data_IF_832110866479
#
_entry.id   IF_832110866479
#
_cell.length_a   1.000
_cell.length_b   1.000
_cell.length_c   1.000
_cell.angle_alpha   90.00
_cell.angle_beta   90.00
_cell.angle_gamma   90.00
#
_symmetry.space_group_name_H-M   'P 1'
#
loop_
_entity.id
_entity.type
_entity.pdbx_description
1 polymer ?
#
# COMPACT_ATOMS: atom_id res chain seq x y z
N UNK A 1 -28.24 34.86 -27.19
CA UNK A 1 -27.07 35.21 -26.56
C UNK A 1 -27.37 34.17 -25.09
N UNK A 2 -26.29 33.17 -25.52
CA UNK A 2 -25.91 32.46 -24.88
C UNK A 2 -24.91 33.33 -23.94
N UNK A 3 -25.31 33.71 -22.59
CA UNK A 3 -24.41 34.61 -21.71
C UNK A 3 -23.02 33.46 -21.42
N UNK A 4 -22.20 34.66 -21.77
CA UNK A 4 -20.70 33.96 -21.62
C UNK A 4 -20.02 33.40 -20.14
N UNK A 5 -21.49 33.80 -18.96
CA UNK A 5 -21.18 33.58 -17.73
C UNK A 5 -21.24 31.79 -17.57
N UNK A 6 -21.96 31.25 -18.80
CA UNK A 6 -22.60 30.01 -18.68
C UNK A 6 -21.62 28.79 -19.79
N UNK A 7 -20.89 29.41 -19.74
CA UNK A 7 -19.79 29.05 -20.86
C UNK A 7 -18.17 28.91 -19.93
N UNK A 8 -18.15 30.14 -19.18
CA UNK A 8 -17.46 29.88 -18.36
C UNK A 8 -17.30 29.15 -17.01
N UNK A 9 -18.72 28.63 -16.38
CA UNK A 9 -19.09 28.06 -15.66
C UNK A 9 -19.01 26.96 -16.12
N UNK A 10 -19.49 26.22 -17.10
CA UNK A 10 -19.09 24.86 -17.88
C UNK A 10 -17.75 24.82 -18.25
N UNK A 11 -17.09 25.54 -18.20
CA UNK A 11 -15.45 25.54 -18.28
C UNK A 11 -14.68 25.38 -17.36
N UNK A 12 -14.86 26.27 -16.26
CA UNK A 12 -14.15 25.57 -14.42
C UNK A 12 -14.55 24.07 -14.17
N UNK A 13 -16.03 23.94 -14.74
CA UNK A 13 -16.40 22.76 -14.01
C UNK A 13 -15.33 21.58 -14.49
N UNK A 14 -15.34 22.06 -15.92
CA UNK A 14 -14.64 21.01 -16.69
C UNK A 14 -12.90 20.34 -16.37
N UNK A 15 -12.78 21.74 -16.12
CA UNK A 15 -11.38 21.84 -15.59
C UNK A 15 -11.08 21.70 -14.26
N UNK A 16 -12.11 21.81 -13.23
CA UNK A 16 -11.92 20.98 -11.98
C UNK A 16 -12.48 18.95 -12.21
N UNK A 17 -11.53 18.65 -13.03
CA UNK A 17 -11.28 17.27 -13.64
C UNK A 17 -10.82 16.78 -11.91
N UNK A 18 -12.02 15.92 -11.30
CA UNK A 18 -11.40 15.26 -10.20
C UNK A 18 -10.20 14.50 -10.24
N UNK A 19 -9.39 14.69 -9.76
CA UNK A 19 -8.17 14.14 -9.82
C UNK A 19 -8.67 12.72 -8.75
N UNK A 20 -9.42 11.90 -9.06
CA UNK A 20 -9.95 10.75 -8.39
C UNK A 20 -8.36 10.30 -7.65
N UNK A 21 -8.77 10.39 -6.42
CA UNK A 21 -7.45 9.99 -5.53
C UNK A 21 -7.54 7.94 -6.19
N UNK A 22 -6.79 7.34 -6.48
CA UNK A 22 -6.60 5.88 -6.84
C UNK A 22 -6.36 5.27 -5.09
N UNK A 23 -7.10 4.61 -4.76
CA UNK A 23 -6.89 3.73 -3.39
C UNK A 23 -6.87 2.22 -4.70
N UNK A 24 -5.63 1.52 -3.43
CA UNK A 24 -5.11 0.49 -4.03
C UNK A 24 -5.37 -0.98 -3.34
N UNK A 25 -6.13 -2.32 -3.31
CA UNK A 25 -6.45 -2.84 -2.12
C UNK A 25 -5.30 -4.13 -2.87
N UNK A 26 -4.78 -4.88 -2.12
CA UNK A 26 -4.52 -6.17 -1.85
C UNK A 26 -5.59 -6.96 -1.46
N UNK A 27 -5.48 -8.42 -1.75
CA UNK A 27 -6.52 -9.77 -0.89
C UNK A 27 -5.97 -10.36 -0.67
N UNK A 28 -5.15 -11.13 0.15
CA UNK A 28 -4.25 -12.41 0.53
C UNK A 28 -5.30 -13.40 0.40
N UNK A 29 -6.46 -13.32 0.32
CA UNK A 29 -7.40 -14.70 -0.10
C UNK A 29 -7.67 -14.69 -1.42
N UNK A 30 -7.56 -13.41 -2.47
CA UNK A 30 -7.86 -14.11 -3.71
C UNK A 30 -6.51 -13.72 -4.38
N UNK A 31 -5.55 -13.33 -3.76
CA UNK A 31 -4.28 -12.84 -4.20
C UNK A 31 -4.26 -12.02 -5.49
N UNK A 32 -5.07 -11.06 -5.50
CA UNK A 32 -5.16 -9.96 -6.01
C UNK A 32 -4.66 -8.90 -5.53
N UNK A 33 -4.63 -7.83 -7.02
CA UNK A 33 -3.87 -6.63 -6.61
C UNK A 33 -5.12 -5.73 -7.08
N UNK A 34 -5.95 -4.80 -6.69
CA UNK A 34 -6.96 -3.95 -7.33
C UNK A 34 -6.47 -2.18 -7.05
N UNK A 35 -6.54 -2.00 -8.50
CA UNK A 35 -6.36 -0.02 -8.39
C UNK A 35 -7.63 0.35 -9.18
N UNK A 36 -8.36 1.08 -8.72
CA UNK A 36 -9.09 1.71 -9.84
C UNK A 36 -10.04 0.15 -10.45
N UNK A 37 -10.11 0.41 -12.25
CA UNK A 37 -10.55 -0.57 -12.81
C UNK A 37 -9.83 -2.06 -12.58
N UNK A 38 -8.08 -1.39 -13.02
CA UNK A 38 -7.08 -2.81 -12.63
C UNK A 38 -7.59 -3.77 -11.76
N UNK A 39 -6.96 -4.45 -12.25
CA UNK A 39 -7.11 -5.88 -11.19
C UNK A 39 -6.05 -7.20 -11.83
N UNK A 40 -5.30 -7.39 -10.73
CA UNK A 40 -3.95 -8.30 -11.18
C UNK A 40 -3.63 -9.39 -10.16
N UNK A 41 -3.15 -10.76 -10.91
CA UNK A 41 -2.78 -11.46 -9.75
C UNK A 41 -1.43 -11.36 -9.18
N UNK A 42 -0.99 -11.63 -8.01
CA UNK A 42 0.07 -11.08 -7.06
C UNK A 42 0.20 -12.09 -6.24
N UNK A 43 1.60 -12.23 -5.96
CA UNK A 43 2.31 -12.73 -4.46
C UNK A 43 2.97 -11.77 -3.34
N UNK A 44 2.78 -12.34 -2.18
CA UNK A 44 3.26 -11.56 -1.16
C UNK A 44 4.05 -13.31 -0.09
N UNK A 45 4.76 -13.17 0.18
CA UNK A 45 5.01 -13.80 1.85
C UNK A 45 4.82 -13.80 2.49
N UNK A 46 4.71 -12.51 3.37
CA UNK A 46 4.35 -11.84 4.41
C UNK A 46 4.00 -10.21 5.01
N UNK A 47 3.51 -9.97 4.16
CA UNK A 47 3.19 -8.22 3.60
C UNK A 47 2.24 -8.05 4.46
N UNK A 48 2.31 -7.45 5.97
CA UNK A 48 1.56 -7.32 7.09
C UNK A 48 -0.09 -6.58 6.54
N UNK A 49 -1.00 -6.92 6.98
CA UNK A 49 -2.34 -6.41 6.97
C UNK A 49 -2.04 -4.95 7.54
N UNK A 50 -3.19 -4.13 7.04
CA UNK A 50 -3.23 -2.59 7.15
C UNK A 50 -3.23 -2.05 6.31
N UNK A 51 -3.45 -0.84 6.61
CA UNK A 51 -3.30 0.89 5.75
C UNK A 51 -2.24 1.32 5.14
N UNK A 52 -1.62 1.72 4.21
CA UNK A 52 0.02 2.26 3.96
C UNK A 52 -0.54 3.30 2.79
N UNK A 53 0.32 4.57 2.61
CA UNK A 53 0.29 5.36 2.06
C UNK A 53 1.22 4.65 0.73
N UNK A 54 0.84 4.71 -0.64
CA UNK A 54 1.71 4.64 -1.53
C UNK A 54 2.35 5.49 -1.94
N UNK A 55 3.54 5.19 -2.38
CA UNK A 55 4.99 6.48 -2.78
C UNK A 55 4.83 6.56 -4.15
N UNK A 56 5.30 7.02 -5.04
CA UNK A 56 4.91 7.59 -6.45
C UNK A 56 5.84 6.21 -7.09
N UNK A 57 5.65 6.01 -8.44
CA UNK A 57 6.43 5.28 -8.96
C UNK A 57 8.35 5.78 -9.60
N UNK A 58 8.72 4.73 -9.03
CA UNK A 58 9.98 4.92 -9.08
C UNK A 58 11.14 3.90 -9.44
N UNK A 59 11.94 4.14 -10.25
CA UNK A 59 13.12 3.54 -10.97
C UNK A 59 13.85 2.79 -9.66
N UNK A 60 13.62 1.52 -9.56
CA UNK A 60 14.81 0.85 -8.63
C UNK A 60 16.28 0.33 -9.29
N UNK A 61 17.39 1.14 -9.34
CA UNK A 61 18.35 0.59 -9.82
C UNK A 61 19.24 -0.63 -9.67
N UNK A 62 18.69 -0.40 -7.97
CA UNK A 62 19.41 -2.19 -7.90
C UNK A 62 18.25 -3.62 -8.53
N UNK A 63 17.19 -3.09 -8.40
CA UNK A 63 16.23 -4.21 -8.47
C UNK A 63 15.99 -4.11 -10.16
N UNK A 64 16.49 -3.09 -11.25
CA UNK A 64 16.13 -2.98 -13.04
C UNK A 64 14.71 -2.85 -12.84
N UNK A 65 13.72 -1.96 -12.19
CA UNK A 65 12.19 -2.46 -12.45
C UNK A 65 11.63 -1.26 -11.79
N UNK A 66 10.55 -0.64 -11.83
CA UNK A 66 9.35 0.39 -11.49
C UNK A 66 9.17 -0.35 -10.45
N UNK A 67 9.18 0.31 -9.20
CA UNK A 67 8.04 -0.35 -8.08
C UNK A 67 7.75 0.93 -7.67
N UNK A 68 6.47 1.18 -6.00
CA UNK A 68 6.03 1.73 -5.33
C UNK A 68 6.25 1.12 -4.14
N UNK A 69 6.72 2.17 -3.38
CA UNK A 69 6.81 1.87 -1.78
C UNK A 69 5.68 2.41 -1.35
N UNK A 70 5.64 1.10 -0.29
CA UNK A 70 3.99 1.12 0.72
C UNK A 70 4.58 1.56 1.88
N UNK A 71 3.98 2.77 2.55
CA UNK A 71 4.49 3.11 3.60
C UNK A 71 3.47 2.66 5.15
N UNK A 72 3.83 2.31 5.47
CA UNK A 72 2.54 1.39 6.85
C UNK A 72 2.26 2.20 7.74
N UNK A 73 0.65 2.57 7.92
CA UNK A 73 0.17 3.23 8.48
C UNK A 73 0.38 2.97 10.00
N UNK A 74 0.92 4.07 10.98
CA UNK A 74 1.12 3.87 12.45
C UNK A 74 -0.08 3.01 13.22
N UNK A 75 -0.17 2.72 14.01
CA UNK A 75 -0.97 2.40 14.71
C UNK A 75 -2.10 3.27 15.70
N UNK A 76 -0.76 4.60 16.05
CA UNK A 76 -1.08 5.74 16.51
C UNK A 76 -2.32 6.41 16.13
N UNK A 77 -2.03 6.21 14.43
CA UNK A 77 -3.07 7.15 13.50
C UNK A 77 -2.45 8.41 12.90
N UNK A 78 -1.29 8.61 13.85
CA UNK A 78 -0.69 9.98 13.29
C UNK A 78 0.15 9.79 12.15
N UNK A 79 0.20 9.30 11.49
CA UNK A 79 0.85 9.52 10.01
C UNK A 79 1.17 7.74 9.27
N UNK A 80 2.30 8.00 8.84
CA UNK A 80 3.12 6.86 8.19
C UNK A 80 4.27 6.36 9.01
N UNK A 81 4.73 4.83 8.38
CA UNK A 81 6.72 4.64 8.78
C UNK A 81 7.25 5.09 7.59
N UNK A 82 8.24 5.76 7.66
CA UNK A 82 9.29 6.36 6.69
C UNK A 82 9.65 4.61 6.22
N UNK A 83 9.90 4.73 5.05
CA UNK A 83 10.69 3.22 3.80
C UNK A 83 11.29 2.41 4.46
N UNK A 84 12.35 3.54 4.68
CA UNK A 84 14.17 2.62 5.44
C UNK A 84 14.32 2.81 6.68
N UNK A 85 13.32 2.84 7.82
CA UNK A 85 13.29 3.15 8.98
C UNK A 85 12.42 1.96 9.16
N UNK A 86 12.89 1.18 10.24
CA UNK A 86 12.11 -0.11 10.93
C UNK A 86 10.87 0.43 11.66
N UNK A 87 9.82 -0.23 11.57
CA UNK A 87 8.52 0.04 11.90
C UNK A 87 8.13 -1.17 13.08
N UNK A 88 7.97 -0.44 14.37
CA UNK A 88 7.62 -1.20 15.45
C UNK A 88 6.18 -1.86 15.34
N UNK A 89 5.68 -1.44 14.76
CA UNK A 89 4.04 -2.15 14.68
C UNK A 89 3.70 -2.84 14.22
N UNK A 90 4.47 -3.72 13.20
CA UNK A 90 4.52 -4.87 12.24
C UNK A 90 5.81 -5.62 12.05
N UNK A 91 6.79 -4.78 12.74
CA UNK A 91 8.00 -5.61 12.59
C UNK A 91 8.94 -5.24 10.96
N UNK A 92 8.08 -5.18 9.73
CA UNK A 92 8.72 -4.82 8.62
C UNK A 92 8.34 -3.57 7.86
N UNK A 93 9.43 -3.06 7.65
CA UNK A 93 10.13 -2.32 5.97
C UNK A 93 10.44 -2.65 5.13
N UNK A 94 10.29 -1.78 4.35
CA UNK A 94 11.03 -1.86 2.62
C UNK A 94 10.15 -2.58 2.31
N UNK A 95 8.91 -2.37 2.16
CA UNK A 95 7.63 -3.25 1.63
C UNK A 95 7.09 -2.49 0.42
N UNK A 96 6.87 -3.21 -1.04
CA UNK A 96 7.08 -2.69 -2.36
C UNK A 96 6.02 -3.25 -3.13
N UNK A 97 5.01 -2.64 -4.03
CA UNK A 97 4.62 -3.07 -4.73
C UNK A 97 5.52 -2.72 -6.11
N UNK A 98 5.49 -4.12 -6.85
CA UNK A 98 6.59 -4.10 -8.30
C UNK A 98 6.03 -5.08 -9.28
N UNK A 99 6.74 -5.36 -10.00
CA UNK A 99 6.44 -6.26 -11.29
C UNK A 99 7.56 -7.71 -10.89
N UNK A 100 7.07 -8.64 -11.48
CA UNK A 100 8.10 -9.82 -11.30
C UNK A 100 7.61 -10.96 -9.88
N UNK A 101 7.56 -12.37 -10.06
CA UNK A 101 7.20 -13.27 -9.15
C UNK A 101 7.85 -12.91 -7.91
N UNK A 102 9.06 -12.45 -7.57
CA UNK A 102 9.46 -13.02 -6.41
C UNK A 102 9.20 -11.99 -5.16
N UNK A 103 8.52 -12.41 -3.98
CA UNK A 103 8.10 -11.37 -2.96
C UNK A 103 9.10 -11.90 -1.77
N UNK A 104 9.68 -11.08 -1.19
CA UNK A 104 10.43 -11.00 0.46
C UNK A 104 9.50 -10.30 1.39
N UNK A 105 8.08 -10.40 1.00
CA UNK A 105 7.38 -9.51 2.03
C UNK A 105 6.80 -8.15 1.61
N UNK A 106 6.88 -7.87 -0.10
CA UNK A 106 6.47 -7.10 -0.87
C UNK A 106 5.20 -8.14 -1.30
N UNK A 107 4.42 -6.77 -2.42
CA UNK A 107 3.35 -7.16 -3.36
C UNK A 107 4.17 -7.52 -4.88
N UNK A 108 4.31 -8.57 -5.54
CA UNK A 108 4.97 -8.53 -6.74
C UNK A 108 3.66 -9.25 -7.91
N UNK A 109 3.75 -8.40 -8.95
CA UNK A 109 3.22 -8.64 -9.85
C UNK A 109 3.77 -9.22 -11.21
N UNK A 110 3.26 -10.57 -11.34
CA UNK A 110 3.47 -12.09 -12.26
C UNK A 110 3.62 -11.29 -13.68
N UNK A 111 2.15 -11.39 -13.93
CA UNK A 111 2.40 -10.57 -15.33
C UNK A 111 2.48 -8.95 -15.44
N UNK A 112 3.60 -9.08 -16.59
CA UNK A 112 3.79 -8.01 -17.10
C UNK A 112 3.32 -7.38 -17.42
N UNK A 113 2.29 -7.48 -18.73
CA UNK A 113 1.30 -6.81 -19.14
C UNK A 113 0.11 -6.27 -18.46
N UNK A 114 -0.15 -7.15 -16.92
CA UNK A 114 -1.01 -6.44 -16.21
C UNK A 114 -0.28 -5.43 -15.56
N UNK A 115 0.82 -5.69 -14.93
CA UNK A 115 1.70 -4.85 -14.33
C UNK A 115 1.92 -3.22 -15.36
N UNK A 116 1.95 -3.46 -16.50
CA UNK A 116 1.93 -1.87 -17.72
C UNK A 116 0.57 -1.39 -17.31
N UNK A 117 -0.32 -2.08 -16.81
CA UNK A 117 -1.43 -1.30 -16.99
C UNK A 117 -1.62 -0.96 -15.95
N UNK A 118 -1.57 -1.51 -14.70
CA UNK A 118 -1.66 -1.07 -13.03
C UNK A 118 -0.26 0.33 -12.69
N UNK A 119 0.86 0.08 -13.51
CA UNK A 119 1.68 0.97 -13.62
C UNK A 119 1.41 2.50 -14.24
N UNK A 120 1.04 2.77 -15.45
CA UNK A 120 0.37 3.59 -15.94
C UNK A 120 -1.04 4.28 -15.13
N UNK A 121 -1.60 3.28 -14.56
CA UNK A 121 -2.94 4.22 -13.65
C UNK A 121 -2.16 4.34 -12.49
N UNK A 122 -1.15 4.06 -11.82
CA UNK A 122 -0.34 4.60 -10.71
C UNK A 122 0.55 6.03 -10.88
N UNK A 123 1.14 6.02 -12.41
CA UNK A 123 2.03 7.54 -12.72
C UNK A 123 0.52 8.62 -12.98
N UNK A 124 -0.40 8.21 -13.01
CA UNK A 124 -1.48 9.42 -13.81
C UNK A 124 -1.95 10.05 -12.71
N UNK A 125 -2.18 8.91 -12.12
CA UNK A 125 -3.12 9.31 -10.39
C UNK A 125 -2.48 9.75 -9.12
N UNK A 126 -2.51 10.73 -8.10
CA UNK A 126 -1.90 10.91 -7.12
C UNK A 126 -2.22 9.48 -6.42
N UNK A 127 -1.32 9.29 -5.86
CA UNK A 127 -1.94 7.27 -5.50
C UNK A 127 -1.78 7.82 -3.94
N UNK A 128 -2.94 7.54 -3.37
CA UNK A 128 -3.24 8.44 -1.56
C UNK A 128 -3.31 6.80 -0.66
N UNK A 129 -4.00 5.99 -1.04
CA UNK A 129 -3.70 4.93 0.03
C UNK A 129 -4.06 3.40 -1.03
N UNK A 130 -3.19 2.82 -0.30
CA UNK A 130 -3.02 0.85 -0.69
C UNK A 130 -3.14 0.57 0.72
N UNK A 131 -4.14 -0.53 0.59
CA UNK A 131 -4.97 -1.58 1.89
C UNK A 131 -4.45 -3.04 1.55
N UNK A 132 -3.93 -3.75 2.55
CA UNK A 132 -3.55 -5.12 1.96
C UNK A 132 -4.83 -6.11 3.26
N UNK A 133 -5.69 -6.65 2.85
CA UNK A 133 -6.55 -7.20 3.36
C UNK A 133 -6.53 -8.60 3.35
N UNK A 134 -7.12 -8.97 4.73
CA UNK A 134 -7.20 -10.73 4.84
C UNK A 134 -6.92 -11.38 6.46
N UNK A 135 -6.43 -12.61 6.45
CA UNK A 135 -6.15 -13.19 8.15
C UNK A 135 -4.70 -12.73 8.39
N UNK A 136 -4.30 -12.59 9.43
CA UNK A 136 -3.12 -12.06 9.20
C UNK A 136 -2.23 -13.47 10.59
N UNK A 137 -1.13 -14.13 9.88
CA UNK A 137 -1.10 -15.53 11.06
C UNK A 137 0.13 -14.85 11.82
N UNK A 138 0.08 -14.80 12.58
CA UNK A 138 0.70 -14.22 13.81
C UNK A 138 2.10 -14.59 13.67
N UNK A 139 3.30 -13.97 13.42
CA UNK A 139 4.93 -14.51 13.59
C UNK A 139 5.02 -13.55 15.00
N UNK A 140 5.69 -14.44 15.42
CA UNK A 140 6.45 -13.65 16.76
C UNK A 140 6.89 -12.45 16.65
N UNK A 141 6.56 -11.53 17.65
CA UNK A 141 7.14 -10.22 17.69
C UNK A 141 8.31 -10.42 19.21
N UNK A 142 9.56 -9.67 18.43
CA UNK A 142 10.74 -9.49 18.68
C UNK A 142 10.49 -7.92 19.52
N UNK A 143 11.10 -7.73 20.56
CA UNK A 143 11.63 -6.15 21.00
C UNK A 143 12.63 -6.33 20.41
N UNK A 144 13.02 -4.71 19.22
CA UNK A 144 14.07 -4.74 19.35
C UNK A 144 14.21 -2.67 19.33
N UNK A 145 14.85 -2.35 19.81
CA UNK A 145 15.44 -1.19 19.63
C UNK A 145 15.68 -0.62 17.71
N UNK A 146 14.51 0.38 17.47
CA UNK A 146 14.42 0.88 16.52
C UNK A 146 14.96 1.81 15.95
N UNK A 147 15.98 1.84 14.85
CA UNK A 147 16.25 2.72 14.57
C UNK A 147 16.22 3.33 13.53
N UNK A 148 16.34 5.11 12.99
CA UNK A 148 15.54 5.55 12.05
C UNK A 148 16.66 6.45 11.42
N UNK A 149 17.75 6.32 10.42
CA UNK A 149 18.68 7.34 10.10
C UNK A 149 19.27 7.69 11.04
N UNK A 150 20.07 6.56 11.63
CA UNK A 150 21.33 6.96 13.45
C UNK A 150 20.32 7.64 14.52
N UNK A 151 19.25 7.73 14.61
CA UNK A 151 18.26 8.03 15.66
C UNK A 151 17.65 7.04 16.23
N UNK A 152 17.70 6.84 17.16
CA UNK A 152 17.02 5.80 18.40
C UNK A 152 15.75 6.01 18.77
N UNK A 153 14.61 5.52 18.05
CA UNK A 153 13.23 5.64 18.86
C UNK A 153 13.24 4.89 20.31
N UNK A 154 12.94 5.51 21.34
CA UNK A 154 12.75 4.88 22.70
C UNK A 154 10.70 4.02 22.72
N UNK A 155 10.82 2.88 22.67
CA UNK A 155 9.75 2.23 22.62
C UNK A 155 8.86 2.17 23.74
N UNK A 156 7.82 2.44 23.95
CA UNK A 156 6.67 1.52 25.03
C UNK A 156 6.00 0.65 24.35
N UNK A 157 6.21 -0.46 25.38
CA UNK A 157 5.48 -1.54 25.64
C UNK A 157 4.07 -1.65 25.37
N UNK A 158 3.61 -2.48 24.68
CA UNK A 158 2.05 -2.93 24.49
C UNK A 158 2.31 -4.49 24.35
N UNK A 159 1.22 -4.88 25.55
CA UNK A 159 0.95 -6.28 25.53
C UNK A 159 0.08 -6.61 24.47
N UNK A 160 0.87 -8.29 24.20
CA UNK A 160 0.05 -9.16 23.34
C UNK A 160 -1.63 -9.10 23.15
N UNK A 161 -1.45 -8.63 21.83
CA UNK A 161 -3.22 -8.92 21.13
C UNK A 161 -3.44 -10.10 21.23
N UNK A 162 -4.26 -10.53 21.81
CA UNK A 162 -5.33 -12.23 21.52
C UNK A 162 -6.22 -11.40 20.60
N UNK A 163 -6.14 -12.51 19.42
CA UNK A 163 -7.27 -13.23 18.30
C UNK A 163 -8.49 -13.32 19.14
N UNK A 164 -9.29 -12.09 18.79
CA UNK A 164 -11.25 -12.87 19.00
C UNK A 164 -11.37 -13.10 17.28
N UNK A 165 -11.50 -14.72 17.32
CA UNK A 165 -12.32 -14.56 15.83
C UNK A 165 -12.91 -16.31 16.40
N UNK A 166 -13.99 -15.63 16.35
CA UNK A 166 -15.08 -17.22 16.72
C UNK A 166 -15.25 -17.96 15.60
N UNK A 167 -15.27 -18.98 15.79
CA UNK A 167 -15.29 -19.70 14.94
C UNK A 167 -16.90 -20.50 14.98
N UNK A 168 -17.62 -19.92 13.75
CA UNK A 168 -18.93 -20.89 13.84
C UNK A 168 -18.50 -21.71 12.67
N UNK A 169 -18.35 -22.89 13.41
CA UNK A 169 -18.80 -24.33 12.52
C UNK A 169 -20.19 -24.59 12.62
N UNK A 170 -21.01 -24.16 11.27
CA UNK A 170 -21.98 -25.08 10.68
C UNK A 170 -22.01 -26.20 10.73
N UNK A 171 -23.08 -27.32 11.27
CA UNK A 171 -22.96 -28.20 11.07
C UNK A 171 -23.07 -29.01 9.78
#
# INVERSE_FOLDING_TARGET
MLSCTVICVIFSIVILGIRSEISCTFSRSTKKVKCGSQECSANTDDTPVGEYKLGAVEWNSGKERNWVNLYPKKKSGSGYWDYYCENPDSGRSKIALHPGSVSQGCISVPDSQCWGKLETLLKQQTPYSFSVTGVEHSGLGYLTTFSCNGNWLNSQKIKTVSVIGSLQVTS
#
